data_IF_304634900416
#
_entry.id   IF_304634900416
#
_cell.length_a   1.000
_cell.length_b   1.000
_cell.length_c   1.000
_cell.angle_alpha   90.00
_cell.angle_beta   90.00
_cell.angle_gamma   90.00
#
_symmetry.space_group_name_H-M   'P 1'
#
loop_
_entity.id
_entity.type
_entity.pdbx_description
1 polymer ?
#
# COMPACT_ATOMS: atom_id res chain seq x y z
N UNK A 1 -4.41 6.13 -4.41
CA UNK A 1 -4.68 5.12 -3.25
C UNK A 1 -4.78 3.75 -3.17
N UNK A 2 -4.56 2.77 -2.24
CA UNK A 2 -5.02 1.66 -1.93
C UNK A 2 -5.49 1.00 -0.83
N UNK A 3 -6.12 -0.10 -0.93
CA UNK A 3 -7.04 -0.78 0.14
C UNK A 3 -6.29 -1.59 0.61
N UNK A 4 -6.29 -1.64 2.18
CA UNK A 4 -5.72 -2.93 2.59
C UNK A 4 -6.50 -2.93 3.75
N UNK A 5 -5.81 -4.21 4.49
CA UNK A 5 -7.19 -4.57 5.81
C UNK A 5 -6.44 -4.53 7.16
N UNK A 6 -6.91 -4.34 8.32
CA UNK A 6 -5.77 -3.51 8.87
C UNK A 6 -6.42 -5.47 9.87
N UNK A 7 -5.29 -5.96 10.98
CA UNK A 7 -5.82 -7.08 10.98
C UNK A 7 -6.60 -7.44 12.04
N UNK A 8 -7.33 -6.03 12.85
CA UNK A 8 -8.81 -6.59 13.05
C UNK A 8 -10.22 -6.66 11.85
N UNK A 9 -9.50 -7.08 10.97
CA UNK A 9 -10.68 -7.39 9.83
C UNK A 9 -11.11 -6.16 9.12
N UNK A 10 -10.71 -4.73 9.71
CA UNK A 10 -11.47 -3.42 9.19
C UNK A 10 -10.36 -2.69 8.01
N UNK A 11 -11.56 -2.80 6.64
CA UNK A 11 -10.25 -2.15 5.52
C UNK A 11 -10.37 -1.03 5.61
N UNK A 12 -8.99 0.08 5.47
CA UNK A 12 -8.94 1.82 5.04
C UNK A 12 -8.08 1.50 3.84
N UNK A 13 -8.24 2.63 3.76
CA UNK A 13 -7.58 3.10 2.38
C UNK A 13 -6.24 4.20 2.89
N UNK A 14 -5.10 3.75 1.83
CA UNK A 14 -3.98 4.77 2.26
C UNK A 14 -3.36 5.36 0.40
N UNK A 15 -2.22 6.37 0.93
CA UNK A 15 -2.11 6.94 -0.05
C UNK A 15 -0.98 6.57 -0.30
N UNK A 16 -0.82 5.60 -1.59
CA UNK A 16 0.47 4.72 -1.82
C UNK A 16 1.59 5.84 -2.65
N UNK A 17 0.90 7.18 -2.49
CA UNK A 17 2.50 8.43 -2.45
C UNK A 17 2.96 8.16 -1.03
N UNK A 18 2.55 7.81 -0.55
CA UNK A 18 3.24 8.23 1.25
C UNK A 18 3.81 7.35 1.86
N UNK A 19 3.44 5.88 0.94
CA UNK A 19 4.20 5.13 1.46
C UNK A 19 6.14 4.98 1.14
N UNK A 20 6.67 4.83 2.20
CA UNK A 20 8.30 4.77 2.17
C UNK A 20 8.84 3.16 1.87
N UNK A 21 7.91 2.44 2.99
CA UNK A 21 8.36 0.72 2.84
C UNK A 21 7.53 0.14 3.64
N UNK A 22 7.78 -1.07 2.77
CA UNK A 22 7.35 -2.78 3.68
C UNK A 22 8.16 -3.75 4.06
N UNK A 23 7.60 -3.87 5.08
CA UNK A 23 8.03 -5.49 5.59
C UNK A 23 7.37 -6.07 5.77
N UNK A 24 7.78 -7.50 5.88
CA UNK A 24 6.76 -8.38 6.62
C UNK A 24 7.52 -9.24 7.73
N UNK A 25 7.66 -8.96 8.55
CA UNK A 25 8.60 -9.89 9.92
C UNK A 25 7.81 -9.92 11.07
N UNK A 26 7.06 -10.30 12.23
CA UNK A 26 6.17 -11.42 11.20
C UNK A 26 5.06 -11.01 11.09
N UNK A 27 4.56 -9.73 10.67
CA UNK A 27 3.47 -9.64 10.01
C UNK A 27 3.96 -7.93 9.20
N UNK A 28 2.69 -7.86 8.21
CA UNK A 28 3.07 -6.61 6.73
C UNK A 28 3.06 -5.23 7.77
N UNK A 29 4.41 -4.63 8.05
CA UNK A 29 4.26 -3.14 8.11
C UNK A 29 4.48 -2.75 7.34
N UNK A 30 3.90 -1.61 6.94
CA UNK A 30 4.05 0.04 6.24
C UNK A 30 4.13 1.04 6.45
N UNK A 31 5.04 1.27 6.27
CA UNK A 31 5.91 2.39 6.61
C UNK A 31 5.68 3.99 5.84
N UNK A 32 4.69 5.17 6.01
CA UNK A 32 4.56 6.07 5.86
C UNK A 32 5.88 7.05 5.44
N UNK A 33 5.89 7.79 4.91
CA UNK A 33 6.83 9.23 4.96
C UNK A 33 6.58 9.73 5.87
N UNK A 34 5.67 9.65 6.64
CA UNK A 34 5.74 10.44 7.92
C UNK A 34 6.62 10.05 9.19
N UNK A 35 6.90 8.87 8.30
CA UNK A 35 6.78 7.64 9.99
C UNK A 35 5.93 7.05 10.66
N UNK A 36 4.46 7.19 10.06
CA UNK A 36 4.05 6.50 10.75
C UNK A 36 3.90 4.83 10.01
N UNK A 37 3.31 4.15 11.02
CA UNK A 37 3.44 2.65 11.01
C UNK A 37 1.99 2.24 10.84
N UNK A 38 1.91 0.65 9.76
CA UNK A 38 0.68 0.73 9.93
C UNK A 38 0.43 -0.98 10.04
N UNK A 39 -0.15 -2.07 10.13
CA UNK A 39 -0.01 -3.06 10.38
C UNK A 39 -1.35 -3.64 9.58
N UNK A 40 -0.87 -4.51 8.54
CA UNK A 40 -2.00 -5.26 7.54
C UNK A 40 -1.59 -6.39 7.56
N UNK A 41 -3.00 -7.08 7.07
CA UNK A 41 -2.90 -8.47 6.72
C UNK A 41 -2.68 -8.82 5.61
N UNK A 42 -2.55 -8.48 4.21
CA UNK A 42 -1.83 -8.11 3.26
C UNK A 42 -0.31 -8.57 3.23
N UNK A 43 0.10 -9.68 2.71
CA UNK A 43 1.69 -9.72 2.63
C UNK A 43 2.52 -8.72 1.89
N UNK A 44 3.47 -8.54 1.85
CA UNK A 44 4.17 -7.54 1.12
C UNK A 44 3.93 -7.67 -0.40
N UNK A 45 3.97 -8.93 -0.83
CA UNK A 45 3.58 -9.03 -2.79
C UNK A 45 2.54 -8.24 -2.86
N UNK A 46 1.45 -8.76 -2.22
CA UNK A 46 -0.09 -8.12 -2.34
C UNK A 46 0.65 -6.74 -2.19
N UNK A 47 1.04 -6.19 -1.56
CA UNK A 47 0.82 -4.48 -1.53
C UNK A 47 1.19 -4.11 -2.38
N UNK A 48 2.59 -4.72 -2.92
CA UNK A 48 3.30 -4.23 -4.27
C UNK A 48 2.45 -4.50 -5.35
N UNK A 49 1.70 -5.36 -5.55
CA UNK A 49 0.82 -5.94 -6.34
C UNK A 49 -0.87 -4.43 -6.15
N UNK A 50 -0.68 -4.00 -5.33
CA UNK A 50 -2.04 -2.99 -5.04
C UNK A 50 -1.29 -1.45 -5.71
N UNK A 51 0.01 -1.59 -5.06
CA UNK A 51 0.18 -0.04 -5.66
C UNK A 51 0.99 -0.35 -6.65
N UNK A 52 1.48 -1.19 -7.30
CA UNK A 52 1.46 -1.53 -9.35
C UNK A 52 0.25 -1.03 -9.71
N UNK A 53 -0.75 -1.84 -9.66
CA UNK A 53 -1.97 -1.62 -10.29
C UNK A 53 -2.24 -0.21 -10.14
N UNK A 54 -2.34 0.51 -8.95
CA UNK A 54 -2.42 2.06 -9.00
C UNK A 54 -1.50 2.97 -9.61
N UNK A 55 -0.07 2.50 -9.66
CA UNK A 55 0.65 3.35 -10.78
C UNK A 55 0.01 3.07 -12.43
N UNK A 56 -0.42 2.00 -12.32
CA UNK A 56 -0.57 0.88 -13.77
C UNK A 56 -1.85 2.41 -14.50
N UNK A 57 -3.04 2.52 -13.34
CA UNK A 57 -4.05 3.49 -13.52
C UNK A 57 -3.97 4.75 -13.94
N UNK A 58 -3.33 5.01 -13.10
CA UNK A 58 -2.83 6.64 -12.75
C UNK A 58 -1.79 6.55 -14.32
N UNK A 59 -0.66 6.31 -14.53
CA UNK A 59 0.63 6.17 -15.46
C UNK A 59 -0.20 6.31 -16.74
N UNK A 60 -1.20 5.11 -16.84
CA UNK A 60 -1.86 4.76 -18.00
C UNK A 60 -2.80 5.40 -18.71
N UNK A 61 -3.79 6.62 -17.79
CA UNK A 61 -4.67 7.12 -18.14
C UNK A 61 -3.71 8.99 -18.54
N UNK A 62 -2.80 9.15 -17.43
CA UNK A 62 -2.03 10.43 -17.81
C UNK A 62 -1.60 10.64 -18.59
N UNK A 63 -0.97 9.73 -19.06
CA UNK A 63 0.11 10.31 -19.65
C UNK A 63 -0.18 9.68 -20.81
N UNK A 64 -0.30 10.08 -20.99
CA UNK A 64 -0.09 10.13 -21.35
C UNK A 64 -0.03 10.33 -21.97
N UNK A 65 0.37 10.70 -22.31
CA UNK A 65 0.40 11.23 -21.50
C UNK A 65 0.56 11.76 -21.90
#
# INVERSE_FOLDING_TARGET
MIKVTRLNGKEFVVNAEQIEFAEETPDTVITLISGKKIVVNENVDQVIDKVVEYKKRTNGIGNRE
#
